data_IF_275220244704
#
_entry.id   IF_275220244704
#
_cell.length_a   1.000
_cell.length_b   1.000
_cell.length_c   1.000
_cell.angle_alpha   90.00
_cell.angle_beta   90.00
_cell.angle_gamma   90.00
#
_symmetry.space_group_name_H-M   'P 1'
#
loop_
_entity.id
_entity.type
_entity.pdbx_description
1 polymer ?
#
# COMPACT_ATOMS: atom_id res chain seq x y z
N UNK A 1 4.64 -1.30 -25.13
CA UNK A 1 3.92 -2.78 -24.37
C UNK A 1 4.02 -2.54 -23.28
N UNK A 2 2.72 -1.98 -22.50
CA UNK A 2 2.37 -1.60 -20.55
C UNK A 2 2.65 -3.20 -20.08
N UNK A 3 3.92 -3.22 -19.52
CA UNK A 3 4.22 -4.23 -18.43
C UNK A 3 3.96 -3.72 -16.90
N UNK A 4 2.53 -4.05 -16.55
CA UNK A 4 2.58 -4.45 -15.10
C UNK A 4 3.38 -4.09 -13.98
N UNK A 5 3.66 -2.52 -13.66
CA UNK A 5 4.94 -2.82 -12.92
C UNK A 5 4.27 -3.42 -11.31
N UNK A 6 4.04 -4.52 -11.06
CA UNK A 6 3.77 -5.21 -9.56
C UNK A 6 5.00 -6.03 -8.78
N UNK A 7 4.87 -5.50 -7.65
CA UNK A 7 5.75 -5.89 -6.85
C UNK A 7 5.31 -6.45 -5.57
N UNK A 8 5.75 -7.51 -4.85
CA UNK A 8 5.59 -8.01 -3.39
C UNK A 8 5.92 -7.42 -2.74
N UNK A 9 5.89 -7.06 -1.34
CA UNK A 9 5.74 -7.02 -0.09
C UNK A 9 5.57 -7.73 1.08
N UNK A 10 5.81 -8.02 2.56
CA UNK A 10 6.03 -8.77 3.70
C UNK A 10 5.93 -7.23 4.63
N UNK A 11 5.07 -7.82 5.19
CA UNK A 11 5.48 -6.46 6.92
C UNK A 11 5.20 -7.98 8.02
N UNK A 12 6.30 -7.50 8.59
CA UNK A 12 6.52 -8.18 10.27
C UNK A 12 5.93 -7.10 10.89
N UNK A 13 4.83 -7.64 11.75
CA UNK A 13 4.47 -6.91 12.65
C UNK A 13 5.06 -6.69 14.30
N UNK A 14 5.22 -7.21 14.49
CA UNK A 14 6.68 -7.36 15.09
C UNK A 14 8.31 -6.87 15.19
N UNK A 15 8.86 -6.86 14.15
CA UNK A 15 9.81 -6.01 13.64
C UNK A 15 9.40 -4.61 13.18
N UNK A 16 8.48 -4.18 13.00
CA UNK A 16 7.84 -3.11 12.36
C UNK A 16 8.34 -2.67 10.97
N UNK A 17 8.76 -3.86 10.40
CA UNK A 17 9.53 -3.74 8.90
C UNK A 17 8.32 -4.12 7.54
N UNK A 18 8.86 -3.93 6.74
CA UNK A 18 8.73 -4.16 5.39
C UNK A 18 9.55 -4.88 4.70
N UNK A 19 9.74 -6.05 3.72
CA UNK A 19 10.35 -6.62 2.84
C UNK A 19 9.51 -6.03 1.75
N UNK A 20 10.27 -5.56 1.02
CA UNK A 20 9.81 -5.55 -0.40
C UNK A 20 10.57 -6.12 -1.58
N UNK A 21 9.83 -6.37 -2.84
CA UNK A 21 10.48 -7.22 -3.85
C UNK A 21 11.33 -6.55 -4.28
N UNK A 22 12.58 -6.97 -5.29
CA UNK A 22 13.26 -5.75 -6.07
C UNK A 22 12.69 -4.48 -6.86
N UNK A 23 11.60 -5.12 -7.28
CA UNK A 23 10.77 -4.09 -8.30
C UNK A 23 10.21 -2.83 -7.31
N UNK A 24 9.91 -3.08 -6.37
CA UNK A 24 9.02 -2.15 -4.55
C UNK A 24 10.45 -1.38 -3.94
N UNK A 25 11.71 -2.29 -4.43
CA UNK A 25 12.57 -1.53 -3.38
C UNK A 25 13.60 -0.41 -4.09
N UNK A 26 13.58 -1.02 -5.90
CA UNK A 26 14.12 -0.06 -6.56
C UNK A 26 12.85 1.53 -6.93
N UNK A 27 11.78 0.86 -6.98
CA UNK A 27 10.81 2.25 -7.13
C UNK A 27 10.94 3.17 -5.84
N UNK A 28 11.13 2.77 -4.25
CA UNK A 28 10.97 3.43 -3.02
C UNK A 28 13.11 3.73 -2.62
N UNK A 29 13.74 3.19 -4.38
CA UNK A 29 15.16 3.79 -3.64
C UNK A 29 15.54 3.39 -2.18
N UNK A 30 15.02 1.79 -1.81
CA UNK A 30 15.84 1.24 -0.48
C UNK A 30 16.82 -0.33 -0.68
N UNK A 31 17.91 0.15 -0.61
CA UNK A 31 18.86 -1.33 -0.16
C UNK A 31 18.62 -2.45 -0.84
N UNK A 32 19.62 -3.50 -1.65
CA UNK A 32 19.15 -4.70 -2.13
C UNK A 32 18.26 -5.41 -1.29
N UNK A 33 18.48 -5.64 0.18
CA UNK A 33 18.01 -6.32 1.09
C UNK A 33 16.48 -6.52 1.41
N UNK A 34 15.72 -5.32 0.41
CA UNK A 34 14.29 -4.68 0.51
C UNK A 34 13.96 -4.30 1.60
N UNK A 35 14.71 -4.22 2.79
CA UNK A 35 14.16 -3.86 3.87
C UNK A 35 14.00 -2.24 3.97
N UNK A 36 12.53 -1.72 5.07
CA UNK A 36 12.24 -0.49 5.38
C UNK A 36 11.72 -0.45 6.61
N UNK A 37 11.89 0.12 7.33
CA UNK A 37 10.51 0.29 8.81
C UNK A 37 9.25 0.88 8.16
N UNK A 38 8.30 0.37 9.27
CA UNK A 38 7.22 0.84 9.41
C UNK A 38 7.32 2.60 9.26
N UNK A 39 7.89 3.74 10.00
CA UNK A 39 8.58 4.59 10.44
C UNK A 39 9.10 5.74 8.73
N UNK A 40 9.82 4.85 8.68
CA UNK A 40 10.46 5.30 6.93
C UNK A 40 9.63 4.94 5.95
N UNK A 41 9.11 4.20 5.78
CA UNK A 41 7.86 3.97 4.72
C UNK A 41 7.24 4.73 4.89
N UNK A 42 6.26 5.41 6.02
CA UNK A 42 5.12 6.21 6.26
C UNK A 42 5.90 7.57 5.74
N UNK A 43 7.04 8.05 6.11
CA UNK A 43 7.73 9.03 6.18
C UNK A 43 7.58 10.13 4.40
N UNK A 44 7.45 8.50 3.19
CA UNK A 44 7.65 8.12 1.77
C UNK A 44 6.28 9.02 1.21
N UNK A 45 5.23 8.92 2.02
CA UNK A 45 4.28 8.59 1.78
C UNK A 45 3.90 10.51 1.57
N UNK A 46 3.13 11.15 0.38
CA UNK A 46 2.91 12.42 0.12
C UNK A 46 1.20 12.47 0.86
N UNK A 47 1.43 13.01 2.47
CA UNK A 47 -0.28 13.43 2.90
C UNK A 47 -0.85 14.12 2.77
N UNK A 48 -0.73 15.05 1.87
CA UNK A 48 -1.91 16.41 1.63
C UNK A 48 -2.63 15.91 0.30
N UNK A 49 -2.40 14.58 -0.12
CA UNK A 49 -4.22 14.17 -0.62
C UNK A 49 -4.66 12.87 0.40
N UNK A 50 -4.22 12.83 1.55
CA UNK A 50 -5.11 11.84 2.02
C UNK A 50 -5.92 12.63 3.11
N UNK A 51 -6.85 12.80 2.70
CA UNK A 51 -8.36 13.04 3.54
C UNK A 51 -8.87 11.30 3.70
N UNK A 52 -8.65 10.82 4.49
CA UNK A 52 -8.94 9.61 5.26
C UNK A 52 -8.12 8.35 5.48
N UNK A 53 -6.43 8.76 5.84
CA UNK A 53 -5.89 8.13 6.27
C UNK A 53 -5.97 7.82 7.50
N UNK A 54 -7.15 7.68 8.53
CA UNK A 54 -7.82 7.49 9.57
C UNK A 54 -6.91 5.76 9.11
N UNK A 55 -6.01 5.46 10.25
CA UNK A 55 -5.91 4.18 10.80
C UNK A 55 -7.23 3.52 11.31
N UNK A 56 -7.81 2.52 11.44
CA UNK A 56 -8.53 1.72 12.20
C UNK A 56 -7.46 0.78 12.73
N UNK A 57 -7.71 0.23 13.72
CA UNK A 57 -7.03 -0.22 14.56
C UNK A 57 -6.86 -1.70 13.73
N UNK A 58 -6.12 -2.32 13.61
CA UNK A 58 -5.96 -4.03 13.01
C UNK A 58 -6.96 -5.07 13.42
N UNK A 59 -7.71 -4.75 14.17
CA UNK A 59 -8.86 -5.76 14.48
C UNK A 59 -10.23 -5.91 13.65
N UNK A 60 -10.09 -6.44 12.90
CA UNK A 60 -10.85 -7.54 12.02
C UNK A 60 -10.38 -7.70 10.77
N UNK A 61 -9.16 -9.34 10.19
CA UNK A 61 -9.10 -9.46 9.22
C UNK A 61 -10.46 -9.77 8.31
N UNK A 62 -11.09 -9.35 7.53
CA UNK A 62 -12.09 -10.22 6.56
C UNK A 62 -12.47 -9.09 5.24
N UNK A 63 -11.40 -8.20 5.29
CA UNK A 63 -11.53 -7.21 4.40
C UNK A 63 -10.21 -7.31 3.63
N UNK A 64 -10.02 -7.56 2.71
CA UNK A 64 -8.79 -7.05 1.92
C UNK A 64 -8.53 -5.75 1.67
N UNK A 65 -8.01 -5.17 2.81
CA UNK A 65 -7.63 -3.82 2.56
C UNK A 65 -6.52 -3.39 1.79
N UNK A 66 -7.39 -2.60 0.36
CA UNK A 66 -6.77 -1.79 -0.63
C UNK A 66 -6.51 -0.57 -0.23
N UNK A 67 -5.10 -0.25 -0.62
CA UNK A 67 -4.91 1.67 -0.24
C UNK A 67 -4.19 1.83 -1.56
N UNK A 68 -4.83 3.27 -1.97
CA UNK A 68 -3.88 4.14 -2.71
C UNK A 68 -2.97 5.23 -1.89
N UNK A 69 -1.66 4.91 -2.45
CA UNK A 69 -0.77 6.08 -1.42
C UNK A 69 0.01 7.20 -2.73
N UNK A 70 0.16 7.77 -2.56
CA UNK A 70 1.26 8.88 -3.23
C UNK A 70 2.64 8.85 -2.84
N UNK A 71 3.68 7.81 -3.15
CA UNK A 71 4.90 7.71 -2.74
C UNK A 71 5.66 9.07 -3.36
N UNK A 72 6.38 9.92 -2.33
CA UNK A 72 7.80 10.72 -2.97
C UNK A 72 9.29 9.48 -3.32
N UNK A 73 9.29 9.17 -3.98
CA UNK A 73 10.76 8.35 -4.91
C UNK A 73 11.60 9.37 -5.77
N UNK A 74 12.81 8.77 -5.35
CA UNK A 74 14.07 8.97 -6.10
C UNK A 74 13.52 9.07 -7.96
N UNK A 75 12.87 8.77 -8.33
CA UNK A 75 12.47 8.96 -9.60
C UNK A 75 10.97 9.94 -9.98
N UNK A 76 11.33 10.87 -8.70
CA UNK A 76 9.68 11.56 -8.76
C UNK A 76 8.47 11.04 -7.97
N UNK A 77 7.24 11.64 -7.92
CA UNK A 77 5.94 11.24 -7.05
C UNK A 77 5.58 9.82 -7.99
N UNK A 78 4.73 8.75 -7.41
CA UNK A 78 4.48 7.84 -7.98
C UNK A 78 3.50 6.91 -6.77
N UNK A 79 2.31 6.76 -7.90
CA UNK A 79 0.65 6.22 -7.43
C UNK A 79 0.61 4.84 -7.35
N UNK A 80 0.64 4.21 -5.87
CA UNK A 80 0.67 2.83 -5.83
C UNK A 80 -0.48 2.45 -4.92
N UNK A 81 -0.79 1.49 -6.18
CA UNK A 81 -2.13 0.74 -5.60
C UNK A 81 -1.61 -0.60 -4.84
N UNK A 82 -1.79 -0.65 -3.13
CA UNK A 82 -1.17 -1.78 -2.41
C UNK A 82 -2.66 -2.45 -2.01
N UNK A 83 -2.56 -3.73 -2.62
CA UNK A 83 -3.07 -4.92 -1.20
C UNK A 83 -2.84 -6.32 -0.72
N UNK A 84 -2.96 -5.66 0.57
CA UNK A 84 -3.23 -7.26 1.38
C UNK A 84 -3.64 -8.52 0.95
N UNK A 85 -2.70 -9.20 0.83
CA UNK A 85 -3.65 -10.77 0.31
C UNK A 85 -3.31 -12.15 0.96
N UNK A 86 -3.01 -12.03 2.38
CA UNK A 86 -2.59 -13.40 2.66
C UNK A 86 -2.10 -12.46 4.35
N UNK A 87 -2.40 -13.62 5.32
CA UNK A 87 -1.87 -12.85 7.29
C UNK A 87 -1.02 -14.43 7.75
N UNK A 88 -0.41 -14.77 8.23
CA UNK A 88 -0.05 -15.78 9.11
C UNK A 88 0.76 -15.14 10.38
N UNK A 89 -0.02 -16.01 11.56
CA UNK A 89 0.99 -15.97 13.19
C UNK A 89 1.75 -17.04 12.91
N UNK A 90 2.25 -16.98 13.14
CA UNK A 90 3.28 -18.27 13.49
C UNK A 90 3.15 -18.60 15.38
N UNK A 91 3.65 -19.97 16.33
CA UNK A 91 3.93 -20.69 16.87
C UNK A 91 4.02 -19.62 18.34
N UNK A 92 4.81 -18.66 17.63
CA UNK A 92 5.23 -17.46 18.82
C UNK A 92 4.29 -16.70 19.19
N UNK A 93 3.00 -16.15 18.24
CA UNK A 93 2.34 -14.95 17.75
C UNK A 93 2.69 -14.29 17.08
N UNK A 94 4.07 -14.12 16.08
CA UNK A 94 4.02 -12.97 15.65
C UNK A 94 3.80 -13.34 13.95
N UNK A 95 2.90 -12.03 14.14
CA UNK A 95 2.08 -11.77 12.71
C UNK A 95 2.73 -11.24 11.41
N UNK A 96 2.67 -12.17 10.35
CA UNK A 96 3.63 -11.27 8.79
C UNK A 96 1.97 -10.94 8.01
N UNK A 97 1.64 -10.02 7.37
CA UNK A 97 1.12 -9.83 6.28
C UNK A 97 1.88 -9.71 5.24
N UNK A 98 1.04 -10.14 3.82
CA UNK A 98 1.89 -10.68 2.37
C UNK A 98 0.78 -9.87 1.61
N UNK A 99 1.27 -8.83 0.49
CA UNK A 99 0.53 -8.35 -0.22
C UNK A 99 1.01 -8.08 -1.32
N UNK A 100 0.67 -7.28 -2.55
CA UNK A 100 1.17 -6.64 -4.02
C UNK A 100 0.93 -5.20 -3.87
N UNK A 101 1.97 -4.73 -4.57
CA UNK A 101 1.87 -3.36 -4.78
C UNK A 101 1.74 -2.93 -6.34
N UNK A 102 0.85 -2.36 -6.95
CA UNK A 102 1.37 -1.95 -8.56
C UNK A 102 1.05 -0.13 -8.53
N UNK A 103 2.29 -0.19 -9.65
CA UNK A 103 2.46 1.43 -9.57
C UNK A 103 1.63 1.31 -10.80
N UNK A 104 0.68 2.80 -10.63
CA UNK A 104 -0.48 3.53 -11.43
C UNK A 104 0.13 4.51 -12.13
N UNK A 105 -0.68 4.94 -13.45
CA UNK A 105 -0.32 6.45 -14.30
C UNK A 105 -1.25 7.05 -13.94
N UNK A 106 -0.72 8.19 -13.74
CA UNK A 106 -1.50 9.47 -12.61
C UNK A 106 -2.77 9.65 -13.23
N UNK A 107 -3.44 9.61 -14.45
CA UNK A 107 -4.49 10.11 -15.14
C UNK A 107 -5.23 8.94 -14.79
N UNK A 108 -5.22 7.97 -14.44
CA UNK A 108 -6.16 7.61 -14.43
C UNK A 108 -7.04 7.29 -12.56
N UNK A 109 -6.67 7.31 -11.45
CA UNK A 109 -6.87 7.22 -10.10
C UNK A 109 -7.71 8.27 -9.82
N UNK A 110 -7.50 9.76 -10.08
CA UNK A 110 -8.32 10.61 -9.46
C UNK A 110 -9.75 10.55 -10.22
N UNK A 111 -10.27 9.60 -11.13
CA UNK A 111 -11.39 9.60 -11.88
C UNK A 111 -12.18 8.29 -11.10
N UNK A 112 -11.17 7.20 -11.08
CA UNK A 112 -11.64 5.78 -10.59
C UNK A 112 -12.25 5.97 -9.18
N UNK A 113 -11.00 6.60 -8.35
CA UNK A 113 -11.72 7.15 -7.02
C UNK A 113 -12.83 7.64 -6.90
N UNK A 114 -12.98 8.87 -7.45
CA UNK A 114 -14.11 9.79 -7.67
C UNK A 114 -14.92 9.24 -8.39
N UNK A 115 -15.22 7.90 -9.26
CA UNK A 115 -16.14 7.72 -9.27
C UNK A 115 -16.64 6.09 -8.28
N UNK A 116 -15.97 5.49 -7.29
CA UNK A 116 -16.59 4.73 -6.47
C UNK A 116 -16.38 5.80 -5.32
N UNK A 117 -16.26 6.68 -4.90
CA UNK A 117 -16.79 7.81 -3.97
C UNK A 117 -18.66 8.53 -4.41
N UNK A 118 -18.34 8.34 -5.47
CA UNK A 118 -19.96 8.67 -5.92
C UNK A 118 -21.20 7.74 -6.17
N UNK A 119 -20.17 6.51 -6.43
CA UNK A 119 -21.21 5.10 -6.32
C UNK A 119 -21.97 4.79 -4.70
N UNK A 120 -21.09 5.23 -4.30
CA UNK A 120 -21.29 4.64 -2.54
C UNK A 120 -22.07 5.32 -2.17
N UNK A 121 -21.85 6.79 -2.17
CA UNK A 121 -22.72 7.79 -1.73
C UNK A 121 -24.46 7.80 -2.43
N UNK A 122 -24.34 7.13 -3.74
CA UNK A 122 -25.99 7.26 -4.20
C UNK A 122 -26.33 5.46 -3.46
N UNK A 123 -25.48 4.70 -3.43
CA UNK A 123 -26.07 3.89 -2.27
C UNK A 123 -26.58 3.81 -0.92
N UNK A 124 -25.98 4.75 -0.16
CA UNK A 124 -26.00 5.02 1.18
C UNK A 124 -27.65 6.17 1.31
N UNK A 125 -28.17 6.73 -0.44
CA UNK A 125 -29.10 7.85 0.23
C UNK A 125 -30.46 7.37 -0.40
N UNK A 126 -30.61 5.78 -0.64
CA UNK A 126 -31.59 5.40 -0.99
C UNK A 126 -32.14 4.23 0.07
#
# INVERSE_FOLDING_TARGET
MNKANIGWWEADLKAETYKCSELISQLLGIGEDGLISFEDFNKRILKEDQGYATFPSFDKVQQTVEEIYLFDTPKGHVWIRSKACFQETDENGNTKVYGIAETQEGIHIASAHQALQNSERILHNI
#
